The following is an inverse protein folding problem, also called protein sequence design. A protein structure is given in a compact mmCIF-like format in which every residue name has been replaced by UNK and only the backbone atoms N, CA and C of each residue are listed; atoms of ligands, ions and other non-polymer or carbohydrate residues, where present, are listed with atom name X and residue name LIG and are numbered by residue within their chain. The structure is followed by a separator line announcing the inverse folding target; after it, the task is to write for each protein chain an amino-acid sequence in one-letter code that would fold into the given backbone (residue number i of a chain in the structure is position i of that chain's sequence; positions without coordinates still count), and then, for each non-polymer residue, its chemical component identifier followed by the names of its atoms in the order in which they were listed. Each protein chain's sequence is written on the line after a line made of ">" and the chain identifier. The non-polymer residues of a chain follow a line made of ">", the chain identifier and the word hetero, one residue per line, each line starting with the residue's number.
data_IF_597467877487
#
_entry.id   IF_597467877487
#
_cell.length_a   1.000
_cell.length_b   1.000
_cell.length_c   1.000
_cell.angle_alpha   90.00
_cell.angle_beta   90.00
_cell.angle_gamma   90.00
#
_symmetry.space_group_name_H-M   'P 1'
#
loop_
_entity.id
_entity.type
_entity.pdbx_description
1 polymer ?
#
# COMPACT_ATOMS: atom_id res chain seq x y z
N UNK A 1 -26.37 -6.55 -10.53
CA UNK A 1 -27.45 -7.12 -11.59
C UNK A 1 -27.94 -8.51 -11.50
N UNK A 2 -28.76 -9.23 -11.65
CA UNK A 2 -28.50 -11.20 -11.79
C UNK A 2 -29.96 -10.92 -12.89
N UNK A 3 -29.39 -11.84 -14.07
CA UNK A 3 -30.27 -12.37 -14.93
C UNK A 3 -30.63 -13.77 -14.79
N UNK A 4 -31.82 -14.15 -13.92
CA UNK A 4 -32.43 -15.49 -14.04
C UNK A 4 -32.94 -16.23 -15.07
N UNK A 5 -31.76 -16.60 -15.53
CA UNK A 5 -31.88 -17.22 -16.96
C UNK A 5 -32.34 -18.92 -16.88
N UNK A 6 -33.35 -20.06 -17.54
CA UNK A 6 -33.90 -20.83 -17.71
C UNK A 6 -33.32 -21.65 -18.71
N UNK A 7 -32.20 -22.51 -18.72
CA UNK A 7 -32.06 -23.16 -19.75
C UNK A 7 -32.26 -24.87 -19.78
N UNK A 8 -32.87 -24.52 -21.35
CA UNK A 8 -33.60 -26.01 -21.82
C UNK A 8 -32.29 -26.65 -22.58
N UNK A 9 -31.75 -27.18 -22.42
CA UNK A 9 -31.27 -27.79 -23.10
C UNK A 9 -31.33 -28.86 -24.14
N UNK A 10 -31.77 -28.32 -24.99
CA UNK A 10 -32.68 -28.72 -26.77
C UNK A 10 -31.58 -29.11 -27.42
N UNK A 11 -30.43 -28.35 -27.76
CA UNK A 11 -29.76 -28.81 -28.40
C UNK A 11 -28.06 -28.13 -28.04
N UNK A 12 -27.44 -29.02 -28.10
CA UNK A 12 -25.79 -28.35 -27.70
C UNK A 12 -24.89 -27.67 -28.98
N UNK A 13 -25.85 -26.21 -28.83
CA UNK A 13 -25.07 -25.12 -29.60
C UNK A 13 -24.24 -24.14 -28.77
N UNK A 14 -23.25 -24.04 -28.70
CA UNK A 14 -22.87 -23.23 -28.31
C UNK A 14 -23.07 -22.05 -28.23
N UNK A 15 -23.55 -21.12 -27.19
CA UNK A 15 -24.75 -19.61 -27.23
C UNK A 15 -23.19 -18.36 -27.06
N UNK A 16 -23.14 -18.03 -28.47
CA UNK A 16 -22.28 -17.20 -28.95
C UNK A 16 -23.13 -15.54 -28.54
N UNK A 17 -23.08 -15.04 -27.42
CA UNK A 17 -22.73 -13.55 -26.37
C UNK A 17 -21.68 -12.85 -26.95
N UNK A 18 -22.13 -11.47 -28.11
CA UNK A 18 -21.01 -10.59 -27.53
C UNK A 18 -21.73 -9.31 -26.82
N UNK A 19 -20.73 -8.88 -26.43
CA UNK A 19 -21.35 -8.04 -25.64
C UNK A 19 -20.53 -6.08 -26.42
N UNK A 20 -21.72 -5.33 -26.60
CA UNK A 20 -21.43 -4.13 -27.54
C UNK A 20 -20.43 -2.80 -26.88
N UNK A 21 -21.01 -3.20 -25.16
CA UNK A 21 -20.63 -1.96 -24.43
C UNK A 21 -20.23 -2.13 -23.24
N UNK A 22 -19.21 -3.25 -22.98
CA UNK A 22 -18.69 -3.41 -21.49
C UNK A 22 -18.19 -2.75 -20.94
N UNK A 23 -18.27 -2.58 -19.78
CA UNK A 23 -18.28 -0.95 -18.77
C UNK A 23 -17.47 -2.24 -17.56
N UNK A 24 -15.97 -2.40 -16.94
CA UNK A 24 -15.60 -2.50 -15.65
C UNK A 24 -15.18 -1.22 -15.55
N UNK A 25 -16.18 -1.60 -14.48
CA UNK A 25 -16.01 -0.06 -13.07
C UNK A 25 -14.64 -0.99 -12.25
N UNK A 26 -13.75 -0.78 -11.63
CA UNK A 26 -12.93 -0.65 -11.06
C UNK A 26 -12.26 0.48 -10.33
N UNK A 27 -12.21 0.24 -8.72
CA UNK A 27 -12.10 0.96 -8.10
C UNK A 27 -10.80 1.71 -8.35
N UNK A 28 -9.84 0.99 -9.02
CA UNK A 28 -8.63 1.22 -8.79
C UNK A 28 -7.43 1.49 -10.58
N UNK A 29 -8.82 1.43 -12.07
CA UNK A 29 -8.41 1.37 -12.83
C UNK A 29 -7.05 2.72 -13.27
N UNK A 30 -6.24 1.94 -13.84
CA UNK A 30 -5.64 3.59 -14.19
C UNK A 30 -4.40 4.66 -13.39
N UNK A 31 -4.68 3.67 -12.02
CA UNK A 31 -3.71 4.36 -11.32
C UNK A 31 -2.31 3.94 -10.79
N UNK A 32 -1.29 4.85 -10.41
CA UNK A 32 -0.30 4.60 -10.37
C UNK A 32 -0.42 4.26 -9.14
N UNK A 33 0.59 2.90 -8.73
CA UNK A 33 0.15 2.31 -7.57
C UNK A 33 2.08 2.92 -6.91
N UNK A 34 1.77 3.17 -5.37
CA UNK A 34 3.10 3.42 -4.99
C UNK A 34 3.90 2.35 -4.54
N UNK A 35 5.12 2.53 -5.67
CA UNK A 35 6.31 1.19 -5.09
C UNK A 35 7.51 1.61 -4.14
N UNK A 36 7.52 2.18 -3.05
CA UNK A 36 8.09 2.68 -2.37
C UNK A 36 7.94 1.90 -1.36
N UNK A 37 9.13 2.41 0.04
CA UNK A 37 8.60 1.61 1.22
C UNK A 37 7.17 2.16 1.94
N UNK A 38 7.07 0.98 2.96
CA UNK A 38 5.72 1.30 3.20
C UNK A 38 5.88 1.28 4.98
N UNK A 39 7.52 0.83 5.43
CA UNK A 39 7.90 0.91 6.36
C UNK A 39 9.05 2.12 6.82
N UNK A 40 8.79 3.03 7.61
CA UNK A 40 9.67 4.11 7.92
C UNK A 40 10.86 4.00 9.08
N UNK A 41 12.10 3.99 9.25
CA UNK A 41 12.46 4.22 10.34
C UNK A 41 12.73 5.99 10.53
N UNK A 42 12.52 6.60 11.33
CA UNK A 42 12.17 8.22 11.23
C UNK A 42 13.91 8.20 11.58
N UNK A 43 14.62 9.38 11.07
CA UNK A 43 15.63 9.83 10.73
C UNK A 43 15.90 11.56 11.82
N UNK A 44 16.69 11.82 12.08
CA UNK A 44 17.16 13.48 12.81
C UNK A 44 16.89 14.04 10.97
N UNK A 45 17.37 13.86 10.10
CA UNK A 45 16.76 14.70 8.87
C UNK A 45 15.61 14.45 8.18
N UNK A 46 15.59 15.63 7.40
CA UNK A 46 14.13 15.40 6.47
C UNK A 46 13.72 13.75 5.96
N UNK A 47 12.76 13.45 6.09
CA UNK A 47 12.51 12.42 5.00
C UNK A 47 11.57 12.49 4.25
N UNK A 48 11.10 12.18 3.33
CA UNK A 48 9.74 12.34 2.49
C UNK A 48 9.65 10.90 1.76
N UNK A 49 8.05 10.45 1.62
CA UNK A 49 7.92 9.47 0.77
C UNK A 49 6.98 9.65 -0.65
N UNK A 50 7.37 9.78 -1.85
CA UNK A 50 7.25 9.58 -2.91
C UNK A 50 5.42 9.23 -3.42
N UNK A 51 4.73 9.43 -2.36
CA UNK A 51 3.05 9.14 -2.58
C UNK A 51 2.60 9.75 -3.49
N UNK A 52 2.67 10.96 -3.67
CA UNK A 52 1.81 12.15 -4.36
C UNK A 52 1.61 11.62 -5.50
N UNK A 53 -0.05 11.36 -5.77
CA UNK A 53 -1.02 10.84 -6.61
C UNK A 53 -0.94 9.17 -6.98
N UNK A 54 -0.12 8.66 -6.16
CA UNK A 54 -0.51 7.27 -6.00
C UNK A 54 -1.20 6.92 -5.19
N UNK A 55 -1.59 5.24 -5.57
CA UNK A 55 -2.52 4.27 -4.43
C UNK A 55 -1.06 4.01 -3.78
N UNK A 56 -1.99 3.90 -2.68
CA UNK A 56 -1.13 2.84 -1.27
C UNK A 56 -1.74 1.95 -0.97
N UNK A 57 -1.51 0.57 -1.00
CA UNK A 57 -2.27 -0.78 -0.90
C UNK A 57 -2.54 -0.91 0.48
N UNK A 58 -1.43 -0.94 1.25
CA UNK A 58 -1.32 -1.07 2.36
C UNK A 58 -0.93 0.58 3.51
N UNK A 59 -0.98 0.21 4.54
CA UNK A 59 -0.78 1.34 5.80
C UNK A 59 0.71 1.37 5.76
N UNK A 60 1.05 3.24 5.94
CA UNK A 60 2.23 3.30 6.29
C UNK A 60 2.72 2.80 7.71
N UNK A 61 3.84 2.15 7.80
CA UNK A 61 3.98 1.86 9.74
C UNK A 61 5.73 2.60 9.81
N UNK A 62 5.39 3.46 10.74
CA UNK A 62 6.71 4.46 10.96
C UNK A 62 6.86 3.90 12.36
N UNK A 63 8.05 3.18 12.45
CA UNK A 63 8.88 2.90 13.58
C UNK A 63 9.24 3.71 14.34
N UNK A 64 9.74 3.90 15.48
CA UNK A 64 10.31 4.45 16.77
C UNK A 64 11.29 4.87 16.63
N UNK A 65 12.29 6.17 16.74
CA UNK A 65 13.47 7.24 16.33
C UNK A 65 14.08 6.33 16.88
N UNK A 66 15.59 5.77 16.41
CA UNK A 66 16.50 4.91 17.46
C UNK A 66 16.81 5.87 18.43
N UNK A 67 16.57 5.69 19.79
CA UNK A 67 17.32 5.76 20.99
C UNK A 67 17.78 4.90 21.95
N UNK A 68 19.18 5.77 22.47
CA UNK A 68 20.29 4.94 23.52
C UNK A 68 20.47 6.12 24.50
N UNK A 69 20.10 5.60 25.75
CA UNK A 69 20.85 5.75 26.72
C UNK A 69 22.53 5.08 27.47
N UNK A 70 23.13 6.05 27.89
CA UNK A 70 24.47 6.04 27.83
C UNK A 70 25.01 6.39 29.29
N UNK A 71 25.81 5.68 30.13
CA UNK A 71 26.18 6.57 30.98
C UNK A 71 27.60 7.40 30.51
N UNK A 72 28.10 8.52 30.90
CA UNK A 72 29.05 9.38 30.97
C UNK A 72 30.65 9.41 31.96
N UNK A 73 31.65 9.90 31.42
CA UNK A 73 32.48 10.10 32.46
C UNK A 73 32.06 10.95 33.70
N UNK A 74 31.29 11.88 33.42
CA UNK A 74 30.80 12.81 34.66
C UNK A 74 29.98 12.01 35.74
N UNK A 75 29.58 10.53 35.44
CA UNK A 75 29.12 10.07 36.56
C UNK A 75 27.30 10.62 36.01
N UNK A 76 27.11 10.71 34.89
CA UNK A 76 25.51 10.97 34.60
C UNK A 76 25.11 10.65 33.54
N UNK A 77 24.05 10.51 32.95
CA UNK A 77 23.69 9.65 31.50
C UNK A 77 23.51 10.84 30.42
N UNK A 78 23.98 10.03 29.17
CA UNK A 78 23.71 10.98 27.47
C UNK A 78 23.10 10.44 26.90
N UNK A 79 21.99 10.90 26.15
CA UNK A 79 21.04 10.50 25.00
C UNK A 79 21.38 10.84 23.90
N UNK A 80 21.20 9.88 23.01
CA UNK A 80 21.31 9.52 21.57
C UNK A 80 19.99 9.78 20.99
N UNK A 81 19.79 10.11 20.12
CA UNK A 81 18.53 10.32 19.34
C UNK A 81 18.55 10.44 17.48
N UNK A 82 18.41 9.21 17.23
CA UNK A 82 18.66 9.04 15.89
C UNK A 82 19.75 9.35 15.45
N UNK A 83 20.80 9.05 16.51
CA UNK A 83 21.91 8.71 15.91
C UNK A 83 22.49 7.37 16.21
N UNK A 84 22.96 7.19 15.19
CA UNK A 84 23.82 5.66 15.20
C UNK A 84 25.33 5.54 15.77
N UNK A 85 25.57 4.65 17.05
CA UNK A 85 26.67 4.89 18.18
C UNK A 85 27.90 4.05 17.52
#
# INVERSE_FOLDING_TARGET
>A
MRFDVTFRELDKKLIKVDFEHFQIVSDHAGVEYYKGDYTVTPKVEKQELATRQKFLTENVKIKEIPFFEVSNLEGGQTVFIGKEL
#
